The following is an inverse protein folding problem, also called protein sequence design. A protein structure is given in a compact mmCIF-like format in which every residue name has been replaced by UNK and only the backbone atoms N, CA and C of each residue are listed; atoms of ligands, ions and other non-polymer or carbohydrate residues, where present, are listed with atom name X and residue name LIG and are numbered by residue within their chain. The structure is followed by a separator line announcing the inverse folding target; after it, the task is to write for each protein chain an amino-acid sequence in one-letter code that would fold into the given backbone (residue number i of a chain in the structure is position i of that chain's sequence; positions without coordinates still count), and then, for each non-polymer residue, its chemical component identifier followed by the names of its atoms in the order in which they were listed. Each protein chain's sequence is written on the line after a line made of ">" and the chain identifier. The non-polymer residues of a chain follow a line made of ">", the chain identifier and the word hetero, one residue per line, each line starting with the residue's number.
data_IF_155103696647
#
_entry.id   IF_155103696647
#
_cell.length_a   1.000
_cell.length_b   1.000
_cell.length_c   1.000
_cell.angle_alpha   90.00
_cell.angle_beta   90.00
_cell.angle_gamma   90.00
#
_symmetry.space_group_name_H-M   'P 1'
#
loop_
_entity.id
_entity.type
_entity.pdbx_description
1 polymer ?
#
# COMPACT_ATOMS: atom_id res chain seq x y z
N UNK A 1 23.30 10.15 13.52
CA UNK A 1 22.32 8.65 13.24
C UNK A 1 22.06 9.23 12.03
N UNK A 2 22.23 8.08 10.58
CA UNK A 2 21.75 7.89 9.49
C UNK A 2 20.15 7.93 9.62
N UNK A 3 19.44 8.88 9.03
CA UNK A 3 18.07 8.90 9.50
C UNK A 3 17.28 7.63 8.36
N UNK A 4 16.07 7.02 9.49
CA UNK A 4 15.69 5.95 8.36
C UNK A 4 14.95 6.50 7.45
N UNK A 5 15.18 6.07 6.00
CA UNK A 5 14.96 6.09 5.03
C UNK A 5 13.14 6.01 5.02
N UNK A 6 12.67 7.43 4.51
CA UNK A 6 11.27 7.32 4.55
C UNK A 6 10.52 6.03 3.30
N UNK A 7 9.52 5.42 4.09
CA UNK A 7 8.93 4.47 2.95
C UNK A 7 8.76 4.89 1.71
N UNK A 8 8.91 4.23 0.63
CA UNK A 8 8.72 4.61 -0.34
C UNK A 8 7.63 3.78 -1.15
N UNK A 9 6.62 4.58 -2.22
CA UNK A 9 5.69 3.88 -3.19
C UNK A 9 7.20 3.41 -4.08
N UNK A 10 6.11 2.19 -4.87
CA UNK A 10 7.47 1.55 -5.74
C UNK A 10 7.91 2.01 -6.59
N UNK A 11 9.40 1.83 -7.02
CA UNK A 11 10.35 2.95 -8.07
C UNK A 11 9.24 2.68 -9.24
N UNK A 12 9.41 3.95 -10.39
CA UNK A 12 8.55 4.04 -11.70
C UNK A 12 6.71 3.74 -11.96
N UNK A 13 6.62 3.85 -10.59
CA UNK A 13 5.00 3.86 -10.93
C UNK A 13 4.60 5.78 -10.96
N UNK A 14 4.04 6.05 -11.77
CA UNK A 14 3.50 8.00 -11.46
C UNK A 14 2.60 8.05 -11.18
N UNK A 15 2.32 8.89 -10.08
CA UNK A 15 0.99 9.15 -9.62
C UNK A 15 0.34 9.65 -10.66
N UNK A 16 -1.16 9.24 -10.38
CA UNK A 16 -2.09 9.64 -11.40
C UNK A 16 -2.95 10.74 -11.29
N UNK A 17 -2.84 11.57 -12.23
CA UNK A 17 -2.98 12.95 -12.26
C UNK A 17 -4.75 13.65 -11.84
N UNK A 18 -5.80 12.59 -11.54
CA UNK A 18 -6.71 13.10 -11.16
C UNK A 18 -6.99 12.57 -9.68
N UNK A 19 -6.42 14.04 -9.13
CA UNK A 19 -7.05 14.22 -7.71
C UNK A 19 -8.14 14.39 -7.33
N UNK A 20 -9.46 13.17 -7.11
CA UNK A 20 -10.17 13.31 -5.57
C UNK A 20 -9.67 12.91 -4.47
N UNK A 21 -10.17 13.48 -3.50
CA UNK A 21 -9.66 13.08 -2.37
C UNK A 21 -9.91 12.45 -1.36
N UNK A 22 -9.97 11.13 -1.70
CA UNK A 22 -10.41 9.43 -1.01
C UNK A 22 -8.78 9.32 -0.58
N UNK A 23 -8.70 9.59 0.60
CA UNK A 23 -7.81 9.61 1.59
C UNK A 23 -7.86 8.05 1.81
N UNK A 24 -7.13 6.85 1.29
CA UNK A 24 -6.89 5.87 1.50
C UNK A 24 -5.65 5.77 2.01
N UNK A 25 -5.16 5.90 3.10
CA UNK A 25 -4.03 5.57 3.84
C UNK A 25 -3.14 4.99 3.13
N UNK A 26 -2.90 4.28 1.98
CA UNK A 26 -1.85 4.02 1.37
C UNK A 26 -1.41 4.74 0.77
N UNK A 27 -1.89 5.91 -0.06
CA UNK A 27 -1.02 6.70 -0.80
C UNK A 27 -0.15 7.40 -0.92
N UNK A 28 -0.26 7.78 0.56
CA UNK A 28 0.70 8.60 1.12
C UNK A 28 2.19 8.26 2.20
N UNK A 29 2.39 7.05 1.26
CA UNK A 29 3.57 5.93 1.79
C UNK A 29 3.54 5.70 3.53
N UNK A 30 2.59 5.66 4.29
CA UNK A 30 2.55 5.69 5.62
C UNK A 30 2.29 3.94 5.92
N UNK A 31 3.05 3.63 6.84
CA UNK A 31 3.17 2.37 7.23
C UNK A 31 2.43 2.33 8.90
N UNK A 32 1.76 1.43 9.02
CA UNK A 32 1.06 1.18 10.63
C UNK A 32 2.35 1.38 11.18
N UNK A 33 2.31 1.97 12.46
CA UNK A 33 3.49 2.11 13.30
C UNK A 33 3.91 3.39 13.10
N UNK A 34 4.38 4.48 11.71
CA UNK A 34 4.69 5.40 11.57
C UNK A 34 4.04 6.66 12.18
N UNK A 35 5.25 7.73 12.39
CA UNK A 35 4.81 8.84 13.42
C UNK A 35 4.89 10.41 12.12
N UNK A 36 3.82 10.76 12.12
CA UNK A 36 3.77 11.82 11.13
C UNK A 36 3.18 12.71 12.01
N UNK A 37 3.58 14.50 11.72
CA UNK A 37 2.70 15.31 11.82
C UNK A 37 1.83 15.42 11.37
N UNK A 38 0.45 15.60 12.30
CA UNK A 38 -1.19 16.16 11.40
C UNK A 38 -0.84 17.62 11.42
N UNK A 39 -1.80 18.16 10.53
CA UNK A 39 -2.82 19.01 11.16
C UNK A 39 -4.40 19.00 11.18
N UNK A 40 -5.15 19.80 11.93
CA UNK A 40 -6.71 19.49 12.08
C UNK A 40 -7.47 20.65 11.52
N UNK A 41 -8.24 19.93 10.25
CA UNK A 41 -8.77 20.92 9.58
C UNK A 41 -10.23 21.47 10.33
N UNK A 42 -10.83 22.00 10.26
CA UNK A 42 -11.93 23.26 10.27
C UNK A 42 -13.11 21.67 10.68
N UNK A 43 -13.22 20.67 10.15
CA UNK A 43 -14.27 19.88 10.46
C UNK A 43 -13.41 18.85 11.57
N UNK A 44 -12.21 19.35 12.17
CA UNK A 44 -11.46 18.00 13.25
C UNK A 44 -11.09 17.16 12.81
N UNK A 45 -10.50 16.60 11.44
CA UNK A 45 -10.35 15.97 10.95
C UNK A 45 -8.87 16.08 10.73
N UNK A 46 -8.05 14.68 11.10
CA UNK A 46 -6.25 14.98 11.46
C UNK A 46 -6.02 14.35 9.95
N UNK A 47 -5.36 15.79 9.17
CA UNK A 47 -4.68 15.00 7.87
C UNK A 47 -3.04 15.11 8.35
N UNK A 48 -2.15 14.46 7.45
CA UNK A 48 -0.48 14.01 7.84
C UNK A 48 -0.44 15.26 6.45
N UNK A 49 0.59 15.67 7.32
CA UNK A 49 1.39 17.28 6.47
C UNK A 49 3.04 16.99 6.54
N UNK A 50 3.60 15.82 7.38
CA UNK A 50 5.04 15.42 7.83
C UNK A 50 5.56 14.70 8.57
N UNK A 51 6.82 14.33 8.31
CA UNK A 51 7.08 12.77 8.65
C UNK A 51 7.87 13.24 9.82
N UNK A 52 7.63 12.43 10.71
CA UNK A 52 8.48 12.33 11.97
C UNK A 52 9.40 10.90 12.41
N UNK A 53 9.25 9.56 12.02
CA UNK A 53 9.39 8.56 12.11
C UNK A 53 8.75 7.75 11.79
N UNK A 54 9.96 6.74 10.75
CA UNK A 54 9.43 5.36 10.78
C UNK A 54 9.64 4.25 11.49
N UNK A 55 8.55 3.23 11.49
CA UNK A 55 8.19 2.08 11.84
C UNK A 55 9.25 0.69 11.37
N UNK A 56 9.79 0.99 10.23
CA UNK A 56 10.32 -0.05 8.91
C UNK A 56 9.12 -1.35 8.57
N UNK A 57 8.03 -1.07 8.86
CA UNK A 57 6.99 -1.72 8.51
C UNK A 57 6.69 -0.96 6.85
N UNK A 58 6.30 -2.38 6.46
CA UNK A 58 5.88 -1.96 4.85
C UNK A 58 4.60 -2.15 4.80
N UNK A 59 3.36 -1.37 3.81
CA UNK A 59 2.40 -1.61 3.19
C UNK A 59 2.08 -2.39 1.87
N UNK A 60 1.46 -3.08 1.65
CA UNK A 60 1.12 -4.18 0.70
C UNK A 60 -0.64 -3.76 0.17
N UNK A 61 -0.66 -3.67 -1.35
CA UNK A 61 -2.29 -3.89 -0.85
C UNK A 61 -2.49 -4.61 -2.41
N UNK A 62 -3.40 -5.38 -2.24
CA UNK A 62 -4.09 -6.59 -3.26
C UNK A 62 -5.43 -6.15 -4.43
N UNK A 63 -5.45 -5.76 -4.80
CA UNK A 63 -6.83 -5.91 -5.62
C UNK A 63 -7.06 -6.58 -6.66
N UNK A 64 -8.27 -7.40 -6.38
CA UNK A 64 -8.60 -8.54 -7.09
C UNK A 64 -8.89 -8.44 -8.80
N UNK A 65 -8.51 -9.34 -9.94
CA UNK A 65 -9.12 -9.06 -11.27
C UNK A 65 -10.44 -9.93 -11.23
N UNK A 66 -11.66 -9.21 -11.82
CA UNK A 66 -12.94 -9.28 -11.80
C UNK A 66 -12.95 -10.33 -12.76
N UNK A 67 -12.08 -10.75 -13.59
CA UNK A 67 -11.77 -11.73 -14.42
C UNK A 67 -10.89 -12.63 -14.46
N UNK A 68 -10.68 -12.66 -13.55
CA UNK A 68 -9.35 -13.73 -13.11
C UNK A 68 -10.35 -15.10 -12.68
N UNK A 69 -9.09 -15.94 -12.37
CA UNK A 69 -9.63 -17.44 -11.49
C UNK A 69 -10.35 -17.34 -10.20
N UNK A 70 -10.16 -16.19 -9.86
CA UNK A 70 -10.52 -15.88 -8.46
C UNK A 70 -11.97 -15.06 -8.57
N UNK A 71 -12.53 -14.49 -9.89
CA UNK A 71 -13.73 -13.20 -10.55
C UNK A 71 -14.73 -14.04 -10.90
N UNK A 72 -15.31 -14.70 -10.19
CA UNK A 72 -17.38 -14.71 -10.46
C UNK A 72 -17.85 -14.60 -9.21
N UNK A 73 -18.14 -13.60 -8.87
CA UNK A 73 -19.31 -13.53 -8.08
C UNK A 73 -20.50 -13.96 -9.07
N UNK A 74 -21.36 -14.41 -8.65
CA UNK A 74 -22.57 -15.33 -9.18
C UNK A 74 -23.71 -14.30 -9.64
N UNK A 75 -23.53 -12.64 -9.06
CA UNK A 75 -24.49 -12.06 -9.30
C UNK A 75 -23.57 -10.72 -10.55
N UNK A 76 -24.32 -10.16 -11.44
CA UNK A 76 -23.87 -9.56 -12.28
C UNK A 76 -24.24 -8.35 -11.89
N UNK A 77 -23.88 -7.66 -10.59
CA UNK A 77 -24.34 -6.57 -10.16
C UNK A 77 -22.70 -6.07 -9.97
N UNK A 78 -22.22 -4.60 -10.49
CA UNK A 78 -21.26 -4.22 -10.18
C UNK A 78 -20.70 -3.72 -8.92
N UNK A 79 -20.04 -5.04 -7.96
CA UNK A 79 -19.29 -4.72 -6.50
C UNK A 79 -18.37 -4.35 -7.23
N UNK A 80 -17.30 -3.35 -6.80
CA UNK A 80 -16.15 -3.15 -7.37
C UNK A 80 -15.30 -3.85 -6.12
N UNK A 81 -14.50 -4.74 -7.30
CA UNK A 81 -13.30 -5.79 -6.70
C UNK A 81 -12.90 -4.92 -4.86
N UNK A 82 -13.21 -5.62 -4.21
CA UNK A 82 -12.89 -5.23 -2.79
C UNK A 82 -11.17 -5.21 -2.16
N UNK A 83 -10.34 -4.03 -2.62
CA UNK A 83 -9.24 -4.24 -2.30
C UNK A 83 -8.29 -4.45 -0.85
N UNK A 84 -7.79 -5.16 -0.77
CA UNK A 84 -7.21 -5.83 0.58
C UNK A 84 -5.75 -5.36 0.56
N UNK A 85 -6.05 -4.56 2.20
CA UNK A 85 -3.97 -3.98 2.82
C UNK A 85 -3.68 -4.48 3.60
N UNK A 86 -2.06 -5.25 3.38
CA UNK A 86 -1.77 -5.80 4.80
C UNK A 86 -0.41 -5.10 5.07
N UNK A 87 0.34 -5.57 6.41
CA UNK A 87 1.64 -4.50 6.74
C UNK A 87 2.62 -6.28 6.93
N UNK A 88 3.37 -5.90 6.15
CA UNK A 88 4.57 -6.23 6.62
C UNK A 88 5.37 -6.06 7.41
N UNK A 89 5.88 -7.19 8.79
CA UNK A 89 6.56 -5.92 10.28
C UNK A 89 7.94 -5.86 9.69
N UNK A 90 8.65 -4.50 10.06
CA UNK A 90 10.06 -5.00 10.13
C UNK A 90 11.01 -6.03 10.04
N UNK A 91 12.26 -6.24 9.59
CA UNK A 91 12.80 -7.59 9.78
C UNK A 91 12.31 -8.80 9.31
N UNK A 92 10.76 -8.45 9.08
CA UNK A 92 10.32 -10.25 8.19
C UNK A 92 10.60 -10.46 7.39
N UNK A 93 10.84 -11.65 6.60
CA UNK A 93 11.24 -12.38 5.62
C UNK A 93 10.21 -11.94 3.97
N UNK A 94 11.11 -10.56 3.45
CA UNK A 94 10.77 -9.92 2.90
C UNK A 94 10.53 -10.44 1.10
N UNK A 95 11.10 -11.54 0.77
CA UNK A 95 11.43 -12.37 -0.15
C UNK A 95 10.29 -13.53 -0.01
N UNK A 96 10.27 -14.47 0.89
CA UNK A 96 9.37 -14.65 1.13
C UNK A 96 7.98 -14.00 0.85
N UNK A 97 7.65 -13.03 1.69
CA UNK A 97 5.87 -12.43 1.66
C UNK A 97 5.90 -11.78 0.14
N UNK A 98 7.35 -11.36 -0.77
CA UNK A 98 6.79 -10.67 -2.18
C UNK A 98 6.18 -11.75 -2.92
N UNK A 99 6.47 -13.56 -2.78
CA UNK A 99 6.21 -14.38 -3.15
C UNK A 99 4.84 -14.63 -3.97
N UNK A 100 4.36 -14.59 -3.03
CA UNK A 100 2.71 -14.63 -3.10
C UNK A 100 1.36 -13.59 -3.92
N UNK A 101 2.05 -12.30 -3.30
CA UNK A 101 1.54 -10.92 -4.52
C UNK A 101 2.14 -11.40 -6.00
N UNK A 102 3.31 -11.89 -5.88
CA UNK A 102 3.87 -11.41 -7.78
C UNK A 102 3.01 -12.55 -8.07
N UNK A 103 3.32 -14.11 -7.64
CA UNK A 103 2.13 -14.91 -8.27
C UNK A 103 0.96 -15.02 -8.62
N UNK A 104 0.33 -14.47 -7.87
CA UNK A 104 -1.01 -13.99 -8.00
C UNK A 104 -1.14 -13.19 -8.55
N UNK A 105 -0.48 -12.00 -9.26
CA UNK A 105 -0.12 -11.04 -10.62
C UNK A 105 0.16 -11.95 -11.38
N UNK A 106 0.79 -12.56 -11.71
CA UNK A 106 1.37 -13.55 -12.64
C UNK A 106 0.00 -14.42 -13.04
N UNK A 107 -0.14 -15.25 -12.19
CA UNK A 107 -1.72 -15.91 -12.42
C UNK A 107 -2.85 -15.14 -12.64
N UNK A 108 -2.79 -13.73 -12.77
CA UNK A 108 -3.95 -12.91 -12.57
C UNK A 108 -5.20 -12.90 -12.02
N UNK A 109 -5.00 -13.40 -10.90
CA UNK A 109 -5.39 -13.43 -9.44
C UNK A 109 -5.53 -11.81 -9.03
N UNK A 110 -4.73 -11.29 -9.02
CA UNK A 110 -5.15 -9.91 -8.13
C UNK A 110 -4.10 -8.70 -9.03
N UNK A 111 -3.71 -7.45 -9.10
CA UNK A 111 -2.89 -6.60 -9.39
C UNK A 111 -2.32 -6.32 -7.48
N UNK A 112 -0.96 -6.21 -7.57
CA UNK A 112 -0.42 -5.45 -6.19
C UNK A 112 0.36 -4.29 -6.54
N UNK A 113 -0.13 -3.76 -5.27
CA UNK A 113 1.23 -2.41 -4.69
C UNK A 113 1.59 -2.16 -3.80
N UNK A 114 2.90 -1.87 -3.64
CA UNK A 114 3.24 -1.30 -2.32
C UNK A 114 3.18 -0.05 -2.46
N UNK A 115 2.52 0.67 -1.35
CA UNK A 115 1.54 1.70 -0.71
C UNK A 115 3.28 2.51 0.00
N UNK A 116 3.82 1.81 0.67
CA UNK A 116 4.79 1.80 1.87
C UNK A 116 5.94 0.68 1.99
N UNK A 117 7.42 1.27 1.12
CA UNK A 117 8.50 0.13 1.43
C UNK A 117 9.23 0.69 1.47
N UNK A 118 10.15 0.08 2.86
CA UNK A 118 11.16 0.67 3.34
C UNK A 118 12.79 -0.15 2.33
N UNK A 119 13.85 0.32 2.12
CA UNK A 119 15.20 0.16 1.52
C UNK A 119 15.13 -1.74 1.22
N UNK A 120 15.13 -1.90 2.95
CA UNK A 120 14.76 -3.74 2.81
C UNK A 120 14.34 -4.53 2.04
N UNK A 121 12.81 -3.93 2.25
CA UNK A 121 11.73 -4.22 1.12
C UNK A 121 11.98 -4.14 -0.30
N UNK A 122 12.74 -2.69 -0.76
CA UNK A 122 12.95 -2.49 -1.99
C UNK A 122 14.49 -3.72 -2.58
N UNK A 123 15.40 -4.09 -1.80
CA UNK A 123 16.31 -4.88 -2.06
C UNK A 123 16.76 -6.06 -1.89
N UNK A 124 15.38 -6.67 -1.14
CA UNK A 124 14.85 -8.25 -0.56
C UNK A 124 14.84 -8.97 -1.94
#
# INVERSE_FOLDING_TARGET
>A
MPGTTCCRAKPGVRPHPRSEPVATASEDGVAEGDVVRYQTDADGLHRAVGWVGSSGNCTIRVVPVPAGPSGRSPSGGASAPLSVAFAAPAGADFAGIKTLPAQGQTEGWWHYEVGCGTDEWWTA
#
